data_IF_324218337096
#
_entry.id   IF_324218337096
#
_cell.length_a   1.000
_cell.length_b   1.000
_cell.length_c   1.000
_cell.angle_alpha   90.00
_cell.angle_beta   90.00
_cell.angle_gamma   90.00
#
_symmetry.space_group_name_H-M   'P 1'
#
loop_
_entity.id
_entity.type
_entity.pdbx_description
1 polymer ?
#
# COMPACT_ATOMS: atom_id res chain seq x y z
N UNK A 1 -10.36 0.13 28.70
CA UNK A 1 -9.84 0.07 27.52
C UNK A 1 -10.94 0.49 26.59
N UNK A 2 -10.86 1.51 25.61
CA UNK A 2 -12.04 2.03 24.91
C UNK A 2 -11.46 0.65 23.85
N UNK A 3 -13.05 0.59 23.03
CA UNK A 3 -13.35 -0.34 21.91
C UNK A 3 -12.12 -0.03 20.93
N UNK A 4 -12.28 1.03 20.36
CA UNK A 4 -11.06 1.46 19.22
C UNK A 4 -9.93 0.29 19.86
N UNK A 5 -9.46 0.97 20.94
CA UNK A 5 -8.30 0.33 21.09
C UNK A 5 -7.78 -1.24 21.57
N UNK A 6 -8.99 -1.93 21.65
CA UNK A 6 -9.26 -3.09 21.78
C UNK A 6 -9.14 -3.99 19.93
N UNK A 7 -9.85 -2.97 19.22
CA UNK A 7 -9.66 -2.83 17.59
C UNK A 7 -8.10 -2.91 17.47
N UNK A 8 -7.83 -2.07 17.60
CA UNK A 8 -6.08 -1.60 17.26
C UNK A 8 -5.28 -3.07 17.54
N UNK A 9 -5.21 -3.37 19.38
CA UNK A 9 -4.78 -4.15 19.69
C UNK A 9 -4.53 -5.59 18.77
N UNK A 10 -5.99 -6.46 18.84
CA UNK A 10 -6.28 -7.22 17.89
C UNK A 10 -5.75 -7.11 16.02
N UNK A 11 -5.74 -6.09 15.62
CA UNK A 11 -4.67 -5.89 14.56
C UNK A 11 -3.55 -5.94 14.76
N UNK A 12 -2.58 -5.49 15.61
CA UNK A 12 -1.16 -5.49 16.21
C UNK A 12 -0.79 -7.25 16.27
N UNK A 13 -2.26 -7.83 17.34
CA UNK A 13 -1.54 -9.35 17.51
C UNK A 13 -1.89 -9.86 16.66
N UNK A 14 -2.42 -9.39 15.02
CA UNK A 14 -2.47 -10.08 13.86
C UNK A 14 -3.71 -11.69 14.02
N UNK A 15 -4.74 -11.36 14.95
CA UNK A 15 -5.57 -12.26 15.23
C UNK A 15 -7.07 -11.44 14.34
N UNK A 16 -6.84 -12.07 13.65
CA UNK A 16 -7.90 -12.32 11.92
C UNK A 16 -9.48 -12.56 12.00
N UNK A 17 -9.52 -13.77 12.90
CA UNK A 17 -10.95 -14.13 13.25
C UNK A 17 -11.05 -13.10 14.18
N UNK A 18 -11.03 -12.54 15.10
CA UNK A 18 -11.52 -11.62 15.60
C UNK A 18 -11.59 -9.83 15.36
N UNK A 19 -10.97 -10.17 14.00
CA UNK A 19 -11.41 -8.11 13.95
C UNK A 19 -12.60 -8.22 13.01
N UNK A 20 -13.36 -8.54 12.33
CA UNK A 20 -14.28 -8.46 12.55
C UNK A 20 -15.76 -8.26 13.88
N UNK A 21 -15.53 -9.26 14.34
CA UNK A 21 -16.45 -8.70 15.56
C UNK A 21 -15.96 -7.82 16.94
N UNK A 22 -14.45 -7.54 16.83
CA UNK A 22 -14.28 -6.32 17.52
C UNK A 22 -14.72 -4.92 17.07
N UNK A 23 -14.52 -4.89 15.24
CA UNK A 23 -15.50 -3.56 14.77
C UNK A 23 -16.46 -3.73 14.63
N UNK A 24 -17.48 -4.83 15.01
CA UNK A 24 -18.76 -5.03 14.56
C UNK A 24 -19.27 -4.51 16.39
N UNK A 25 -18.26 -4.66 17.85
CA UNK A 25 -18.57 -4.59 19.01
C UNK A 25 -18.35 -2.84 19.04
N UNK A 26 -17.41 -2.48 18.76
CA UNK A 26 -17.27 -0.79 18.69
C UNK A 26 -18.26 -0.16 17.72
N UNK A 27 -18.60 -0.50 16.82
CA UNK A 27 -19.83 0.08 15.76
C UNK A 27 -21.33 -0.13 16.67
N UNK A 28 -21.23 -1.15 17.43
CA UNK A 28 -22.86 -1.03 18.41
C UNK A 28 -22.55 -0.70 19.70
N UNK A 29 -21.53 -0.07 19.98
CA UNK A 29 -21.62 1.02 21.29
C UNK A 29 -21.12 2.64 21.09
N UNK A 30 -21.65 2.10 19.67
CA UNK A 30 -21.68 3.78 18.68
C UNK A 30 -20.39 4.91 18.39
N UNK A 31 -19.38 3.57 18.13
CA UNK A 31 -18.09 4.06 17.86
C UNK A 31 -17.88 5.04 16.44
N UNK A 32 -17.79 5.75 16.24
CA UNK A 32 -17.46 6.55 14.78
C UNK A 32 -16.86 5.59 13.74
N UNK A 33 -17.16 5.21 12.52
CA UNK A 33 -16.23 4.17 11.40
C UNK A 33 -14.91 4.67 11.05
N UNK A 34 -14.97 6.56 11.13
CA UNK A 34 -13.24 6.75 10.90
C UNK A 34 -12.76 6.64 11.60
N UNK A 35 -13.20 6.82 13.11
CA UNK A 35 -12.43 6.98 14.73
C UNK A 35 -11.47 5.45 15.07
N UNK A 36 -12.34 4.08 14.10
CA UNK A 36 -12.61 3.03 14.27
C UNK A 36 -11.26 2.52 13.13
N UNK A 37 -11.36 3.04 12.29
CA UNK A 37 -10.17 2.95 11.01
C UNK A 37 -9.68 3.51 11.13
N UNK A 38 -9.32 4.86 11.96
CA UNK A 38 -7.80 5.80 12.54
C UNK A 38 -7.49 5.13 13.54
N UNK A 39 -7.56 4.53 14.51
CA UNK A 39 -7.39 3.49 15.51
C UNK A 39 -6.69 2.00 14.65
N UNK A 40 -7.11 1.51 13.21
CA UNK A 40 -6.71 0.05 13.12
C UNK A 40 -5.38 1.02 12.21
N UNK A 41 -5.61 2.10 11.36
CA UNK A 41 -4.74 2.36 10.68
C UNK A 41 -3.64 2.87 11.77
N UNK A 42 -3.22 3.28 12.84
CA UNK A 42 -2.68 3.61 13.75
C UNK A 42 -1.69 1.97 14.58
N UNK A 43 -2.52 1.18 14.40
CA UNK A 43 -2.12 -0.12 14.73
C UNK A 43 -1.63 -0.54 13.48
N UNK A 44 -1.61 -0.82 12.22
CA UNK A 44 -0.53 -1.22 11.36
C UNK A 44 0.33 -0.43 11.84
N UNK A 45 0.73 1.52 12.03
CA UNK A 45 1.86 1.74 11.50
C UNK A 45 2.59 1.67 12.74
N UNK A 46 2.05 0.60 14.10
CA UNK A 46 3.05 0.17 15.11
C UNK A 46 3.42 -1.32 14.36
N UNK A 47 2.84 -1.67 13.45
CA UNK A 47 3.52 -2.58 13.11
C UNK A 47 4.48 -3.01 12.04
N UNK A 48 4.24 -1.77 11.35
CA UNK A 48 5.44 -0.93 10.40
C UNK A 48 6.58 -0.67 11.24
N UNK A 49 6.49 -0.31 12.16
CA UNK A 49 7.65 0.39 13.13
C UNK A 49 8.43 -0.99 13.25
N UNK A 50 7.64 -1.95 14.29
CA UNK A 50 8.59 -3.23 14.31
C UNK A 50 8.90 -4.03 13.61
N UNK A 51 8.45 -3.53 12.30
CA UNK A 51 9.07 -4.83 11.62
C UNK A 51 10.26 -3.68 10.81
N UNK A 52 10.25 -2.63 10.59
CA UNK A 52 11.88 -1.66 10.31
C UNK A 52 12.47 -2.07 11.44
N UNK A 53 11.97 -2.18 12.88
CA UNK A 53 13.03 -2.37 14.32
C UNK A 53 13.78 -4.08 13.98
N UNK A 54 13.50 -4.96 13.12
CA UNK A 54 13.53 -6.19 12.89
C UNK A 54 12.74 -7.12 13.97
N UNK A 55 11.72 -6.64 14.80
CA UNK A 55 11.46 -7.14 16.15
C UNK A 55 9.96 -7.89 15.72
N UNK A 56 9.49 -7.93 14.49
CA UNK A 56 8.58 -8.45 13.80
C UNK A 56 9.38 -9.01 12.55
N UNK A 57 8.67 -10.07 11.99
CA UNK A 57 8.98 -10.59 10.46
C UNK A 57 7.59 -10.61 9.37
N UNK A 58 7.97 -11.65 8.69
CA UNK A 58 6.97 -11.38 7.11
C UNK A 58 5.87 -11.47 7.42
N UNK A 59 5.67 -13.03 8.50
CA UNK A 59 4.56 -13.84 8.93
C UNK A 59 3.19 -12.98 9.77
N UNK A 60 4.43 -12.36 10.57
CA UNK A 60 3.59 -11.87 11.54
C UNK A 60 3.08 -10.64 10.77
N UNK A 61 3.36 -9.52 10.15
CA UNK A 61 3.19 -8.56 9.24
C UNK A 61 1.72 -9.19 8.67
N UNK A 62 1.74 -10.54 7.77
CA UNK A 62 0.80 -10.59 7.07
C UNK A 62 -0.63 -10.99 7.64
N UNK A 63 -0.39 -11.67 9.20
CA UNK A 63 -1.63 -12.00 9.63
C UNK A 63 -2.16 -10.63 10.38
N UNK A 64 -1.17 -9.60 10.61
CA UNK A 64 -1.59 -8.18 10.83
C UNK A 64 -2.63 -7.64 9.99
N UNK A 65 -1.99 -7.27 8.45
CA UNK A 65 -2.55 -7.23 7.49
C UNK A 65 -4.00 -7.71 7.09
N UNK A 66 -3.74 -9.01 6.71
CA UNK A 66 -5.38 -10.08 7.14
C UNK A 66 -6.13 -9.86 8.28
N UNK A 67 -5.54 -9.10 9.55
CA UNK A 67 -6.56 -8.47 10.57
C UNK A 67 -7.22 -7.33 9.97
N UNK A 68 -6.37 -6.50 10.01
CA UNK A 68 -6.77 -5.21 8.93
C UNK A 68 -7.99 -5.13 7.85
N UNK A 69 -7.89 -5.71 6.95
CA UNK A 69 -8.89 -6.52 5.95
C UNK A 69 -9.79 -6.64 6.40
N UNK A 70 -9.89 -7.48 7.44
CA UNK A 70 -11.04 -8.19 7.90
C UNK A 70 -12.42 -7.13 8.80
N UNK A 71 -11.51 -6.05 9.25
CA UNK A 71 -12.19 -4.87 9.88
C UNK A 71 -12.68 -3.77 8.98
N UNK A 72 -11.70 -3.86 8.05
CA UNK A 72 -12.21 -2.86 6.77
C UNK A 72 -13.35 -3.18 6.05
N UNK A 73 -13.44 -4.50 5.86
CA UNK A 73 -14.60 -4.74 5.02
C UNK A 73 -15.76 -4.67 5.62
N UNK A 74 -15.88 -4.20 7.21
CA UNK A 74 -17.60 -4.24 7.25
C UNK A 74 -17.43 -2.46 7.95
N UNK A 75 -16.16 -1.64 7.97
CA UNK A 75 -16.36 -0.65 7.87
C UNK A 75 -16.60 0.30 6.73
N UNK A 76 -16.26 -0.21 5.53
CA UNK A 76 -16.00 -0.06 4.01
C UNK A 76 -17.60 0.55 3.47
N UNK A 77 -18.50 -0.64 3.97
CA UNK A 77 -19.84 0.49 3.22
C UNK A 77 -20.07 1.45 4.15
N UNK A 78 -20.02 1.90 5.14
CA UNK A 78 -20.40 2.67 6.11
C UNK A 78 -19.91 3.82 5.52
N UNK A 79 -18.20 3.79 5.42
CA UNK A 79 -17.32 5.23 4.53
C UNK A 79 -17.70 5.05 3.64
N UNK A 80 -18.22 4.40 2.49
CA UNK A 80 -18.84 5.24 1.58
C UNK A 80 -20.22 5.74 1.16
N UNK A 81 -21.13 5.32 2.29
CA UNK A 81 -21.78 6.48 2.44
C UNK A 81 -21.93 7.86 3.11
N UNK A 82 -20.53 7.46 3.94
CA UNK A 82 -20.08 9.02 4.27
C UNK A 82 -19.91 10.14 3.25
N UNK A 83 -19.13 9.69 2.24
CA UNK A 83 -18.21 10.23 1.60
C UNK A 83 -16.61 9.98 1.65
N UNK A 84 -16.29 9.22 2.62
CA UNK A 84 -15.20 9.16 2.91
C UNK A 84 -14.34 8.55 1.64
N UNK A 85 -13.00 9.45 1.53
CA UNK A 85 -12.60 8.95 0.53
C UNK A 85 -11.24 8.10 1.16
N UNK A 86 -10.70 7.18 0.05
CA UNK A 86 -9.25 6.83 0.42
C UNK A 86 -8.22 7.84 0.58
N UNK A 87 -7.07 8.06 1.34
CA UNK A 87 -6.19 8.81 1.66
C UNK A 87 -4.98 8.96 -0.29
N UNK A 88 -5.20 8.25 -1.14
CA UNK A 88 -4.92 8.34 -2.13
C UNK A 88 -5.14 6.72 -3.27
N UNK A 89 -5.06 6.67 -3.94
CA UNK A 89 -4.75 5.61 -4.83
C UNK A 89 -3.56 5.41 -5.86
N UNK A 90 -3.63 3.88 -5.67
CA UNK A 90 -2.11 3.69 -6.30
C UNK A 90 -1.97 2.09 -7.07
N UNK A 91 -1.94 2.35 -8.06
CA UNK A 91 -1.46 0.89 -9.25
C UNK A 91 0.04 0.07 -8.90
N UNK A 92 0.02 -0.94 -8.25
CA UNK A 92 1.41 -1.85 -8.15
C UNK A 92 1.13 -3.06 -8.66
N UNK A 93 2.34 -3.11 -9.28
CA UNK A 93 2.55 -4.20 -10.34
C UNK A 93 3.97 -4.56 -10.11
N UNK A 94 4.48 -6.18 -10.33
CA UNK A 94 5.68 -6.37 -11.07
C UNK A 94 5.50 -6.17 -12.43
N UNK A 95 7.22 -5.71 -13.02
CA UNK A 95 7.25 -5.18 -14.46
C UNK A 95 7.53 -6.38 -14.97
N UNK A 96 7.34 -5.93 -16.60
CA UNK A 96 7.13 -7.05 -18.00
C UNK A 96 8.69 -8.11 -17.84
N UNK A 97 8.53 -9.28 -18.00
CA UNK A 97 9.93 -10.43 -17.76
C UNK A 97 9.70 -10.73 -16.63
N UNK A 98 9.26 -10.36 -15.50
CA UNK A 98 9.41 -10.44 -13.84
C UNK A 98 8.14 -11.50 -13.01
N UNK A 99 8.56 -12.14 -12.95
CA UNK A 99 7.04 -13.04 -12.34
C UNK A 99 6.93 -13.24 -10.48
N UNK A 100 8.42 -12.34 -9.86
CA UNK A 100 8.28 -11.98 -8.76
C UNK A 100 7.06 -11.28 -7.62
N UNK A 101 6.49 -12.53 -7.28
CA UNK A 101 5.16 -11.01 -6.33
C UNK A 101 4.83 -10.59 -5.20
N UNK A 102 6.36 -11.74 -4.22
CA UNK A 102 6.01 -11.68 -2.67
C UNK A 102 6.25 -10.33 -2.08
N UNK A 103 7.40 -9.53 -2.92
CA UNK A 103 7.60 -8.38 -1.97
C UNK A 103 6.36 -7.17 -2.44
N UNK A 104 6.21 -7.79 -3.83
CA UNK A 104 4.96 -6.34 -4.15
C UNK A 104 3.48 -6.65 -3.13
N UNK A 105 3.49 -8.49 -3.26
CA UNK A 105 2.43 -8.14 -2.32
C UNK A 105 2.33 -7.57 -0.76
N UNK A 106 3.21 -8.18 -0.16
CA UNK A 106 3.51 -7.12 0.98
C UNK A 106 3.67 -5.61 1.26
N UNK A 107 4.22 -5.23 0.13
CA UNK A 107 3.64 -3.51 -0.19
C UNK A 107 2.59 -3.25 -0.43
N UNK A 108 1.94 -3.93 -0.96
CA UNK A 108 0.44 -3.87 -1.12
C UNK A 108 -0.40 -3.67 -0.12
N UNK A 109 -0.32 -4.65 0.91
CA UNK A 109 -0.96 -4.88 2.10
C UNK A 109 -0.58 -3.55 3.29
N UNK A 110 1.01 -3.43 2.98
CA UNK A 110 1.49 -2.49 3.55
C UNK A 110 0.34 -1.11 3.79
N UNK A 111 0.23 -1.05 2.20
CA UNK A 111 -0.37 0.67 1.82
C UNK A 111 -1.68 0.29 1.92
N UNK A 112 -2.42 -0.61 1.72
CA UNK A 112 -3.84 -0.92 2.48
C UNK A 112 -4.36 -0.37 3.59
N UNK A 113 -3.13 -1.44 4.33
CA UNK A 113 -3.18 -1.06 5.93
C UNK A 113 -2.98 0.16 6.39
N UNK A 114 -2.26 1.42 5.42
CA UNK A 114 -2.15 2.91 6.18
C UNK A 114 -3.22 3.40 5.12
N UNK A 115 -4.38 2.98 4.83
CA UNK A 115 -5.52 3.43 4.14
C UNK A 115 -5.74 4.14 2.98
N UNK A 116 -4.44 3.67 1.76
CA UNK A 116 -4.51 3.39 0.19
C UNK A 116 -5.54 2.56 0.03
N UNK A 117 -6.04 3.28 -1.61
CA UNK A 117 -6.65 1.83 -2.34
C UNK A 117 -5.94 1.74 -2.98
N UNK A 118 -5.53 0.31 -3.09
CA UNK A 118 -4.52 -0.18 -4.29
C UNK A 118 -5.03 -1.08 -5.29
N UNK A 119 -4.59 -0.36 -6.34
CA UNK A 119 -5.25 -1.20 -7.85
C UNK A 119 -3.84 -2.74 -7.90
N UNK A 120 -3.92 -3.65 -8.20
CA UNK A 120 -2.71 -4.86 -8.17
C UNK A 120 -2.37 -5.01 -9.48
N UNK A 121 -1.98 -4.89 -10.32
CA UNK A 121 -1.74 -5.43 -11.85
C UNK A 121 -1.35 -6.50 -11.84
N UNK A 122 -0.52 -7.40 -10.84
CA UNK A 122 -0.04 -8.35 -11.11
C UNK A 122 1.06 -8.37 -11.33
N UNK A 123 1.57 -9.71 -11.88
CA UNK A 123 3.43 -9.73 -12.67
C UNK A 123 3.19 -9.74 -14.22
N UNK A 124 4.58 -9.38 -14.71
CA UNK A 124 4.69 -9.33 -15.64
C UNK A 124 3.79 -8.20 -16.66
N UNK A 125 3.86 -7.32 -16.06
CA UNK A 125 2.90 -6.39 -16.58
C UNK A 125 3.88 -5.06 -17.33
N UNK A 126 3.44 -4.54 -18.93
CA UNK A 126 4.00 -3.97 -19.64
C UNK A 126 3.82 -2.06 -19.20
N UNK A 127 4.93 -1.28 -19.64
CA UNK A 127 4.82 -0.12 -19.24
C UNK A 127 3.53 0.73 -19.20
N UNK A 128 3.23 0.28 -20.32
CA UNK A 128 1.82 1.11 -21.36
C UNK A 128 0.86 0.72 -20.17
N UNK A 129 0.64 -0.75 -19.42
CA UNK A 129 -0.87 -1.04 -18.95
C UNK A 129 -0.34 -0.26 -17.28
N UNK A 130 0.94 -0.05 -16.62
CA UNK A 130 1.05 1.12 -16.21
C UNK A 130 0.26 2.11 -15.94
N UNK A 131 0.90 2.95 -16.99
CA UNK A 131 0.51 4.16 -17.28
C UNK A 131 -0.91 4.33 -18.01
N UNK A 132 -1.51 3.65 -18.75
CA UNK A 132 -3.15 3.33 -18.76
C UNK A 132 -3.50 3.18 -18.09
N UNK A 133 -3.77 1.82 -16.93
CA UNK A 133 -4.62 1.99 -15.58
C UNK A 133 -4.02 3.40 -14.46
N UNK A 134 -2.76 4.13 -14.50
CA UNK A 134 -2.95 4.92 -13.75
C UNK A 134 -3.98 6.14 -14.13
N UNK A 135 -3.68 6.32 -15.22
CA UNK A 135 -5.20 7.23 -16.15
C UNK A 135 -6.34 6.88 -15.74
N UNK A 136 -7.14 5.65 -16.29
CA UNK A 136 -8.37 5.28 -16.10
C UNK A 136 -8.70 5.08 -14.88
N UNK A 137 -8.04 4.52 -13.90
CA UNK A 137 -8.09 4.73 -12.54
C UNK A 137 -8.29 5.88 -11.26
N UNK A 138 -7.15 7.04 -12.37
CA UNK A 138 -7.02 8.38 -11.56
C UNK A 138 -6.15 7.83 -10.66
N UNK A 139 -5.14 6.97 -10.40
CA UNK A 139 -4.29 6.88 -9.80
C UNK A 139 -3.01 7.83 -9.42
N UNK A 140 -2.66 8.40 -8.26
CA UNK A 140 -1.27 9.44 -7.64
C UNK A 140 -0.24 8.77 -7.86
N UNK A 141 -0.15 7.41 -7.43
CA UNK A 141 1.01 6.38 -7.56
C UNK A 141 1.03 5.14 -8.62
N UNK A 142 2.15 5.49 -9.17
CA UNK A 142 2.17 4.19 -9.78
C UNK A 142 3.65 3.66 -9.40
N UNK A 143 3.47 2.00 -8.38
CA UNK A 143 4.71 1.37 -7.66
C UNK A 143 5.07 0.01 -8.90
N UNK A 144 6.28 0.03 -9.62
CA UNK A 144 7.06 -0.99 -9.75
C UNK A 144 7.91 -1.79 -9.14
N UNK A 145 7.48 -2.84 -9.12
CA UNK A 145 8.49 -4.11 -8.27
C UNK A 145 9.49 -4.89 -9.42
N UNK A 146 10.69 -5.24 -9.14
CA UNK A 146 11.18 -5.93 -10.07
C UNK A 146 12.38 -6.92 -9.32
N UNK A 147 12.53 -8.04 -9.19
CA UNK A 147 13.26 -8.64 -8.18
C UNK A 147 14.64 -9.06 -9.82
N UNK A 148 14.79 -9.15 -10.88
CA UNK A 148 15.84 -9.54 -11.51
C UNK A 148 16.41 -8.18 -12.19
N UNK A 149 18.06 -8.50 -12.23
CA UNK A 149 18.32 -6.91 -13.01
C UNK A 149 18.22 -7.39 -14.35
N UNK A 150 17.67 -7.91 -15.10
CA UNK A 150 17.69 -7.96 -16.06
C UNK A 150 15.80 -7.03 -16.67
N UNK A 151 15.46 -7.04 -15.45
CA UNK A 151 13.62 -6.98 -15.79
C UNK A 151 13.92 -5.39 -15.37
N UNK A 152 14.59 -4.65 -14.30
CA UNK A 152 14.69 -2.91 -14.21
C UNK A 152 14.58 -2.28 -14.94
N UNK A 153 15.19 -2.41 -16.37
CA UNK A 153 14.89 -1.26 -17.21
C UNK A 153 13.73 -1.13 -17.67
N UNK A 154 12.71 -2.37 -17.42
CA UNK A 154 11.02 -1.83 -17.53
C UNK A 154 10.72 -0.54 -16.93
N UNK A 155 11.61 -0.40 -15.21
CA UNK A 155 11.09 0.67 -14.33
C UNK A 155 11.03 1.72 -15.00
N UNK A 156 12.24 2.06 -16.20
CA UNK A 156 12.71 2.76 -16.92
C UNK A 156 11.79 3.39 -17.61
N UNK A 157 11.30 2.38 -18.45
CA UNK A 157 10.11 2.50 -19.68
C UNK A 157 8.60 3.27 -19.31
N UNK A 158 8.38 2.44 -18.02
CA UNK A 158 7.02 3.15 -17.18
C UNK A 158 7.54 5.13 -17.09
N UNK A 159 8.31 5.09 -16.11
CA UNK A 159 8.72 6.48 -16.41
C UNK A 159 8.67 7.55 -18.01
N UNK A 160 9.24 7.08 -18.86
CA UNK A 160 9.20 7.33 -20.52
C UNK A 160 7.78 7.37 -20.73
N UNK A 161 6.84 6.08 -20.47
CA UNK A 161 5.92 5.66 -20.62
C UNK A 161 4.45 7.16 -20.31
N UNK A 162 4.91 7.42 -19.29
CA UNK A 162 4.32 8.45 -18.43
C UNK A 162 4.53 9.56 -18.62
N UNK A 163 5.66 10.18 -19.61
CA UNK A 163 6.04 11.43 -19.80
C UNK A 163 5.26 11.56 -21.31
N UNK A 164 5.16 10.39 -22.17
CA UNK A 164 4.75 10.24 -23.35
C UNK A 164 3.08 10.90 -22.91
N UNK A 165 2.40 10.25 -22.01
CA UNK A 165 1.41 10.06 -21.73
C UNK A 165 1.28 11.40 -21.28
N UNK A 166 1.76 12.53 -21.01
CA UNK A 166 1.41 13.69 -20.48
C UNK A 166 0.98 13.45 -18.82
N UNK A 167 1.71 12.26 -18.15
CA UNK A 167 0.83 12.28 -16.87
C UNK A 167 1.71 12.61 -15.46
N UNK A 168 3.80 12.61 -16.20
CA UNK A 168 4.56 12.43 -15.22
C UNK A 168 4.46 13.52 -14.53
N UNK A 169 4.33 14.73 -14.60
CA UNK A 169 3.72 15.67 -13.19
C UNK A 169 2.77 15.40 -12.11
N UNK A 170 1.45 14.28 -12.87
CA UNK A 170 0.45 14.30 -12.15
C UNK A 170 0.52 12.81 -11.44
N UNK A 171 1.71 12.20 -11.80
CA UNK A 171 1.42 10.83 -10.75
C UNK A 171 2.71 10.74 -10.29
N UNK A 172 2.81 9.82 -8.97
CA UNK A 172 4.51 9.82 -8.39
C UNK A 172 4.85 8.25 -8.76
N UNK A 173 6.20 8.42 -9.59
CA UNK A 173 6.44 6.19 -9.43
C UNK A 173 7.31 6.29 -8.85
N UNK A 174 7.35 5.52 -7.57
CA UNK A 174 7.68 4.49 -6.97
C UNK A 174 8.17 3.18 -7.62
N UNK A 175 9.79 3.07 -7.11
CA UNK A 175 10.56 1.55 -7.42
C UNK A 175 10.55 0.68 -6.46
N UNK A 176 10.46 -0.63 -6.34
CA UNK A 176 11.37 -1.30 -5.74
C UNK A 176 11.72 -2.65 -5.76
N UNK A 177 12.27 -3.51 -4.91
CA UNK A 177 12.60 -4.75 -5.22
C UNK A 177 14.39 -4.88 -5.03
N UNK A 178 14.92 -6.32 -4.76
CA UNK A 178 15.90 -6.49 -3.96
C UNK A 178 17.39 -6.00 -5.08
N UNK A 179 17.01 -5.94 -5.96
CA UNK A 179 18.37 -5.25 -7.01
C UNK A 179 18.68 -4.01 -7.18
N UNK A 180 17.10 -3.00 -6.93
CA UNK A 180 16.87 -1.83 -6.99
C UNK A 180 17.26 -0.94 -6.02
N UNK A 181 17.63 0.22 -6.19
CA UNK A 181 18.59 0.90 -5.17
C UNK A 181 18.47 2.45 -5.59
N UNK A 182 18.84 2.92 -4.71
CA UNK A 182 18.87 5.06 -4.69
C UNK A 182 19.63 5.98 -5.83
N UNK A 183 20.54 5.18 -6.30
CA UNK A 183 21.28 5.60 -8.06
C UNK A 183 20.26 5.04 -8.93
N UNK A 184 19.86 3.46 -9.27
CA UNK A 184 19.30 3.40 -10.07
C UNK A 184 17.68 4.63 -10.38
N UNK A 185 17.15 4.56 -8.78
CA UNK A 185 16.15 5.49 -9.13
C UNK A 185 16.29 6.96 -9.62
N UNK A 186 17.58 7.53 -9.18
CA UNK A 186 17.74 8.96 -9.72
C UNK A 186 18.17 8.89 -11.17
N UNK A 187 18.76 7.82 -11.74
CA UNK A 187 19.12 7.50 -12.97
C UNK A 187 17.70 7.43 -14.21
N UNK A 188 16.75 7.12 -13.36
CA UNK A 188 15.25 7.03 -14.48
C UNK A 188 14.58 7.77 -13.93
N UNK A 189 14.68 8.76 -13.39
CA UNK A 189 13.98 9.45 -13.21
C UNK A 189 12.44 9.36 -12.12
N UNK A 190 12.92 8.14 -11.64
CA UNK A 190 10.96 8.08 -10.53
C UNK A 190 11.58 8.80 -9.53
N UNK A 191 10.20 8.66 -8.73
CA UNK A 191 10.10 9.58 -7.10
C UNK A 191 10.78 9.18 -6.30
N UNK A 192 10.27 8.06 -6.11
CA UNK A 192 11.07 7.21 -4.94
C UNK A 192 11.72 5.65 -4.86
N UNK A 193 12.47 5.04 -4.30
CA UNK A 193 12.87 3.82 -3.94
C UNK A 193 12.64 3.89 -2.19
N UNK A 194 12.63 2.82 -1.73
CA UNK A 194 12.57 2.81 -0.59
C UNK A 194 13.37 1.17 0.28
N UNK A 195 13.99 0.92 1.30
CA UNK A 195 14.14 -0.49 1.28
C UNK A 195 13.20 -1.19 1.69
N UNK A 196 12.22 -1.37 2.06
CA UNK A 196 11.44 -2.30 2.64
C UNK A 196 10.25 -1.97 2.81
N UNK A 197 9.56 -2.54 3.03
CA UNK A 197 7.47 -2.35 2.30
C UNK A 197 6.71 -1.64 3.49
N UNK A 198 7.34 -1.61 4.73
CA UNK A 198 6.52 -0.42 5.48
C UNK A 198 7.00 1.38 5.80
N UNK A 199 8.29 1.24 4.71
CA UNK A 199 8.77 2.58 3.96
C UNK A 199 8.29 3.08 3.12
N UNK A 200 8.29 1.88 2.01
CA UNK A 200 7.05 2.75 0.84
C UNK A 200 5.80 2.61 1.28
N UNK A 201 4.96 2.00 2.43
CA UNK A 201 3.89 2.20 2.18
C UNK A 201 3.66 4.01 2.56
N UNK A 202 4.57 4.24 3.70
CA UNK A 202 5.06 5.92 4.63
C UNK A 202 5.46 6.50 3.32
N UNK A 203 6.37 6.23 2.38
CA UNK A 203 6.27 7.53 1.19
C UNK A 203 5.19 7.63 0.26
N UNK A 204 4.43 6.52 0.45
CA UNK A 204 3.04 6.60 -0.39
C UNK A 204 2.18 7.10 0.00
N UNK A 205 2.09 7.23 1.70
CA UNK A 205 1.11 8.47 2.37
C UNK A 205 1.35 9.42 2.01
N UNK A 206 2.67 9.97 2.06
CA UNK A 206 3.36 10.73 2.58
C UNK A 206 3.28 11.44 1.03
N UNK A 207 3.12 11.18 0.07
CA UNK A 207 2.71 11.56 -1.65
C UNK A 207 1.55 12.25 -2.09
N UNK A 208 0.35 11.47 -0.87
CA UNK A 208 -0.70 11.95 -1.27
C UNK A 208 -1.56 13.06 -0.16
N UNK A 209 -0.81 13.38 0.87
CA UNK A 209 -0.85 14.05 1.51
C UNK A 209 -0.02 14.97 1.69
N UNK A 210 0.68 15.34 0.94
CA UNK A 210 1.72 16.66 0.96
C UNK A 210 1.18 17.59 -0.61
N UNK A 211 -0.16 18.68 0.36
CA UNK A 211 -0.59 19.57 -0.53
C UNK A 211 -0.56 20.81 -0.09
#
# INVERSE_FOLDING_TARGET
MSKIQEVANIVIAGRAKLAAGAVQAALDEGCDPNEILGGMIDAMGVVGEKFKNNEIFVPEVLVAARAMNQGVSLLKPLLQQEGVKATGRVCIGTVQGDLHDIGKNLVKMMMEGKGLEVIDLGTDVSADTFVQTAIEQHCDIICCSALLTTTMGVMGDVVKAAEAAGIRDKVKIMIGGAPVNEAFRAQIGADAYTTDAASAADRAVSFCTAC
#
